data_IF_364226564921
#
_entry.id   IF_364226564921
#
_cell.length_a   1.000
_cell.length_b   1.000
_cell.length_c   1.000
_cell.angle_alpha   90.00
_cell.angle_beta   90.00
_cell.angle_gamma   90.00
#
_symmetry.space_group_name_H-M   'P 1'
#
loop_
_entity.id
_entity.type
_entity.pdbx_description
1 polymer ?
#
# COMPACT_ATOMS: atom_id res chain seq x y z
N UNK A 1 -23.66 -14.45 -45.46
CA UNK A 1 -22.76 -14.98 -44.90
C UNK A 1 -21.71 -13.22 -44.32
N UNK A 2 -22.02 -12.96 -43.18
CA UNK A 2 -21.96 -11.48 -42.85
C UNK A 2 -20.76 -12.07 -41.63
N UNK A 3 -19.73 -11.72 -41.75
CA UNK A 3 -18.55 -12.05 -40.47
C UNK A 3 -19.18 -11.02 -39.12
N UNK A 4 -19.47 -11.53 -38.46
CA UNK A 4 -19.77 -11.19 -36.90
C UNK A 4 -18.18 -11.07 -36.29
N UNK A 5 -18.17 -9.38 -36.26
CA UNK A 5 -16.99 -8.99 -35.85
C UNK A 5 -16.95 -9.27 -34.20
N UNK A 6 -15.88 -9.75 -34.30
CA UNK A 6 -15.32 -10.41 -32.43
C UNK A 6 -15.56 -8.97 -31.81
N UNK A 7 -15.97 -8.91 -31.24
CA UNK A 7 -15.53 -7.65 -29.82
C UNK A 7 -14.69 -8.46 -28.20
N UNK A 8 -13.47 -8.45 -29.32
CA UNK A 8 -12.57 -8.96 -28.30
C UNK A 8 -11.83 -8.26 -26.94
N UNK A 9 -11.57 -6.98 -27.40
CA UNK A 9 -11.27 -5.85 -27.09
C UNK A 9 -11.91 -5.33 -25.85
N UNK A 10 -12.63 -5.55 -25.11
CA UNK A 10 -12.93 -4.82 -24.47
C UNK A 10 -12.15 -5.24 -23.25
N UNK A 11 -11.50 -4.03 -23.41
CA UNK A 11 -10.67 -3.91 -22.20
C UNK A 11 -11.69 -3.75 -20.51
N UNK A 12 -11.60 -4.88 -19.83
CA UNK A 12 -12.25 -4.37 -18.69
C UNK A 12 -11.63 -3.19 -17.93
N UNK A 13 -11.69 -1.97 -17.63
CA UNK A 13 -11.29 -0.82 -17.19
C UNK A 13 -12.32 -1.18 -15.80
N UNK A 14 -12.00 -1.97 -15.19
CA UNK A 14 -12.80 -2.39 -13.99
C UNK A 14 -12.43 -0.66 -13.45
N UNK A 15 -13.30 0.28 -13.21
CA UNK A 15 -13.57 1.45 -12.37
C UNK A 15 -13.49 1.19 -11.52
N UNK A 16 -12.11 0.56 -10.73
CA UNK A 16 -11.74 -0.29 -9.54
C UNK A 16 -11.84 0.92 -8.42
N UNK A 17 -12.23 1.64 -8.35
CA UNK A 17 -11.89 2.32 -6.71
C UNK A 17 -11.94 1.44 -6.05
N UNK A 18 -10.96 1.22 -5.06
CA UNK A 18 -10.58 -0.14 -4.61
C UNK A 18 -10.50 0.28 -3.29
N UNK A 19 -11.06 -0.26 -2.16
CA UNK A 19 -11.24 0.10 -1.21
C UNK A 19 -10.86 1.63 0.07
N UNK A 20 -11.78 1.42 0.78
CA UNK A 20 -11.80 2.75 2.01
C UNK A 20 -10.25 2.20 2.83
N UNK A 21 -8.79 2.95 2.89
CA UNK A 21 -7.90 3.22 3.44
C UNK A 21 -8.48 3.92 5.05
N UNK A 22 -8.42 3.49 6.09
CA UNK A 22 -9.12 4.31 7.94
C UNK A 22 -7.89 5.22 7.47
N UNK A 23 -8.88 7.01 7.79
CA UNK A 23 -7.61 7.74 8.03
C UNK A 23 -7.33 8.38 6.48
N UNK A 24 -7.34 7.54 5.00
CA UNK A 24 -7.16 8.42 3.52
C UNK A 24 -8.51 8.67 3.28
N UNK A 25 -9.27 9.94 2.94
CA UNK A 25 -10.88 10.40 2.65
C UNK A 25 -10.46 10.39 0.83
N UNK A 26 -9.42 10.32 0.33
CA UNK A 26 -9.59 10.17 -0.93
C UNK A 26 -9.43 8.72 -1.49
N UNK A 27 -10.32 9.06 -2.83
CA UNK A 27 -10.64 7.92 -4.03
C UNK A 27 -9.49 7.34 -4.22
N UNK A 28 -8.62 5.53 -4.26
CA UNK A 28 -7.29 5.44 -4.63
C UNK A 28 -7.93 4.25 -6.00
N UNK A 29 -7.15 4.38 -7.26
CA UNK A 29 -6.70 3.45 -7.39
C UNK A 29 -5.95 2.18 -7.05
N UNK A 30 -6.05 0.78 -7.97
CA UNK A 30 -6.16 -0.25 -7.09
C UNK A 30 -4.49 -0.63 -6.77
N UNK A 31 -3.58 0.06 -7.47
CA UNK A 31 -2.51 0.03 -7.47
C UNK A 31 -2.25 0.96 -5.98
N UNK A 32 -2.56 2.16 -5.95
CA UNK A 32 -2.33 3.24 -4.82
C UNK A 32 -2.91 2.49 -3.35
N UNK A 33 -3.99 1.72 -3.21
CA UNK A 33 -4.60 1.23 -2.29
C UNK A 33 -3.75 -0.13 -1.90
N UNK A 34 -3.03 -1.26 -2.67
CA UNK A 34 -2.27 -2.07 -2.70
C UNK A 34 -1.10 -1.38 -1.89
N UNK A 35 -0.11 -0.37 -2.21
CA UNK A 35 0.63 0.38 -1.84
C UNK A 35 0.88 0.85 -0.59
N UNK A 36 -0.62 1.91 -0.07
CA UNK A 36 -1.24 1.95 1.17
C UNK A 36 -1.51 0.80 1.92
N UNK A 37 -2.69 -0.17 1.83
CA UNK A 37 -2.50 -1.35 2.32
C UNK A 37 -0.80 -2.54 2.69
N UNK A 38 -0.28 -2.53 2.01
CA UNK A 38 1.14 -2.98 2.27
C UNK A 38 1.73 -1.75 3.31
N UNK A 39 1.89 -0.69 3.02
CA UNK A 39 2.44 0.28 4.32
C UNK A 39 2.23 -0.12 5.56
N UNK A 40 1.00 0.01 5.29
CA UNK A 40 0.24 -0.56 7.32
C UNK A 40 0.98 -1.87 7.45
N UNK A 41 0.16 -2.78 6.96
CA UNK A 41 0.79 -4.32 7.10
C UNK A 41 2.19 -4.13 7.70
N UNK A 42 2.85 -3.34 6.99
CA UNK A 42 4.32 -3.68 6.96
C UNK A 42 4.50 -2.91 8.85
N UNK A 43 4.14 -1.85 9.02
CA UNK A 43 4.15 -0.88 10.27
C UNK A 43 3.42 -1.65 11.15
N UNK A 44 2.29 -2.52 11.01
CA UNK A 44 2.42 -3.36 11.97
C UNK A 44 3.07 -4.14 12.28
N UNK A 45 3.69 -4.54 11.47
CA UNK A 45 4.70 -5.94 11.90
C UNK A 45 6.09 -5.59 12.39
N UNK A 46 6.49 -3.91 11.65
CA UNK A 46 7.37 -3.45 12.46
C UNK A 46 7.15 -3.48 14.03
N UNK A 47 5.42 -3.05 14.38
CA UNK A 47 5.17 -2.40 15.86
C UNK A 47 5.30 -3.52 16.43
N UNK A 48 5.00 -4.82 16.23
CA UNK A 48 4.53 -5.89 16.71
C UNK A 48 6.08 -6.18 17.70
N UNK A 49 7.12 -6.02 16.77
CA UNK A 49 8.42 -6.65 16.73
C UNK A 49 9.55 -5.57 17.54
N UNK A 50 8.62 -4.38 17.76
CA UNK A 50 9.48 -3.46 18.92
C UNK A 50 8.86 -4.02 20.12
N UNK A 51 8.11 -4.72 20.35
CA UNK A 51 7.51 -5.90 21.77
C UNK A 51 8.05 -6.71 21.76
N UNK A 52 8.82 -7.22 21.07
CA UNK A 52 9.34 -8.58 21.33
C UNK A 52 11.17 -8.62 21.75
N UNK A 53 11.13 -9.02 22.68
CA UNK A 53 12.60 -9.55 23.08
C UNK A 53 13.72 -10.67 22.63
N UNK A 54 12.86 -11.19 21.40
CA UNK A 54 13.70 -12.31 21.00
C UNK A 54 13.94 -11.42 19.41
N UNK A 55 13.15 -10.89 19.08
CA UNK A 55 13.05 -10.46 17.46
C UNK A 55 14.99 -10.10 17.07
N UNK A 56 15.17 -10.82 15.97
CA UNK A 56 16.14 -11.08 15.22
C UNK A 56 16.36 -9.34 15.02
N UNK A 57 17.52 -8.88 14.92
CA UNK A 57 17.88 -7.78 14.27
C UNK A 57 17.82 -7.41 12.93
N UNK A 58 18.15 -8.43 12.17
CA UNK A 58 18.08 -8.91 10.81
C UNK A 58 17.29 -8.57 10.25
N UNK A 59 16.21 -9.36 10.52
CA UNK A 59 14.74 -8.94 10.46
C UNK A 59 14.26 -7.63 10.55
N UNK A 60 14.53 -6.91 11.55
CA UNK A 60 14.12 -5.63 11.82
C UNK A 60 14.51 -4.72 10.56
N UNK A 61 15.80 -4.99 10.21
CA UNK A 61 16.66 -4.11 8.97
C UNK A 61 15.64 -4.55 7.80
N UNK A 62 15.17 -6.14 7.65
CA UNK A 62 14.07 -6.59 6.31
C UNK A 62 12.97 -5.69 6.55
N UNK A 63 12.19 -5.27 7.43
CA UNK A 63 11.06 -4.38 7.45
C UNK A 63 11.31 -2.94 7.19
N UNK A 64 12.39 -2.75 8.13
CA UNK A 64 12.73 -1.15 7.71
C UNK A 64 12.95 -0.69 6.37
N UNK A 65 13.48 -1.47 5.43
CA UNK A 65 13.76 -1.43 4.19
C UNK A 65 12.47 -1.79 3.31
N UNK A 66 12.01 -2.72 3.76
CA UNK A 66 10.27 -2.76 3.14
C UNK A 66 9.49 -1.67 3.16
N UNK A 67 9.13 -1.13 4.34
CA UNK A 67 8.23 0.23 4.17
C UNK A 67 9.25 1.41 3.67
N UNK A 68 10.61 1.53 3.45
CA UNK A 68 11.15 2.64 2.99
C UNK A 68 10.70 2.32 1.37
N UNK A 69 10.71 0.97 0.65
CA UNK A 69 10.59 0.92 -0.94
C UNK A 69 9.09 1.10 -1.09
N UNK A 70 8.06 0.16 0.30
CA UNK A 70 7.08 1.24 -0.67
C UNK A 70 6.49 2.11 -0.11
N UNK A 71 6.97 3.24 0.63
CA UNK A 71 7.15 4.55 0.63
C UNK A 71 7.70 5.11 -0.90
N UNK A 72 9.00 4.78 -1.07
CA UNK A 72 9.18 4.98 -2.74
C UNK A 72 8.14 4.87 -3.88
N UNK A 73 7.64 3.47 -3.99
CA UNK A 73 6.36 3.07 -4.62
C UNK A 73 5.42 3.83 -4.22
N UNK A 74 4.82 4.65 -3.36
CA UNK A 74 3.68 5.32 -3.29
C UNK A 74 3.69 6.89 -3.67
N UNK A 75 5.31 7.26 -3.37
CA UNK A 75 5.43 8.47 -3.74
C UNK A 75 5.19 8.73 -5.65
N UNK A 76 5.68 7.54 -6.14
CA UNK A 76 6.23 7.40 -7.35
C UNK A 76 4.73 7.14 -8.27
N UNK A 77 3.73 6.40 -7.11
CA UNK A 77 2.22 6.48 -7.31
C UNK A 77 1.41 7.79 -6.81
N UNK A 78 2.11 8.81 -6.94
CA UNK A 78 1.56 9.99 -6.66
C UNK A 78 0.68 10.06 -5.25
N UNK A 79 0.63 8.81 -4.44
CA UNK A 79 0.40 9.10 -3.03
C UNK A 79 0.98 9.32 -1.99
N UNK A 80 2.23 9.89 -1.67
CA UNK A 80 3.14 9.76 -1.06
C UNK A 80 2.99 10.34 0.20
N UNK A 81 2.36 11.56 0.10
CA UNK A 81 1.69 12.67 1.53
C UNK A 81 0.93 12.19 2.10
N UNK A 82 -0.07 10.88 1.35
CA UNK A 82 -0.79 9.70 2.04
C UNK A 82 -0.19 8.92 2.73
N UNK A 83 0.79 8.42 2.30
CA UNK A 83 1.75 7.31 2.78
C UNK A 83 2.89 7.89 4.04
N UNK A 84 3.14 8.87 3.52
CA UNK A 84 3.67 9.84 4.79
C UNK A 84 2.78 10.16 6.19
N UNK A 85 1.65 10.67 5.94
CA UNK A 85 0.69 10.56 7.22
C UNK A 85 0.58 9.35 7.71
N UNK A 86 0.48 8.00 7.14
CA UNK A 86 0.27 7.17 7.46
C UNK A 86 1.43 6.36 8.70
N UNK A 87 2.57 7.01 8.40
CA UNK A 87 4.18 7.25 9.05
C UNK A 87 4.08 7.88 9.89
N UNK A 88 3.57 9.14 10.41
CA UNK A 88 3.53 9.96 10.99
C UNK A 88 2.84 9.84 12.16
N UNK A 89 0.98 9.01 11.96
CA UNK A 89 0.15 8.99 13.27
C UNK A 89 1.01 7.76 13.59
N UNK A 90 1.60 6.80 13.34
CA UNK A 90 2.07 5.42 13.86
C UNK A 90 3.17 6.06 15.18
N UNK A 91 4.45 7.24 14.42
CA UNK A 91 5.12 8.00 15.59
C UNK A 91 4.68 8.78 16.66
N UNK A 92 3.45 8.80 16.63
CA UNK A 92 2.53 10.08 17.39
C UNK A 92 1.79 8.41 18.23
N UNK A 93 1.61 7.86 18.06
CA UNK A 93 0.72 6.29 18.93
C UNK A 93 1.29 5.65 19.87
N UNK A 94 2.92 5.61 19.32
CA UNK A 94 3.87 4.67 20.67
C UNK A 94 4.82 5.96 21.30
#
# INVERSE_FOLDING_TARGET
MSAQQDRADQEVIESGETGVIEGIEQPLTPLQYHYLSLLQRLIAVKNSYQTDPKFESWLMGAVNKAIYSTLRDSIEANIGDAAKELLRREQHVN
#
